data_IF_575142030770
#
_entry.id   IF_575142030770
#
_cell.length_a   1.000
_cell.length_b   1.000
_cell.length_c   1.000
_cell.angle_alpha   90.00
_cell.angle_beta   90.00
_cell.angle_gamma   90.00
#
_symmetry.space_group_name_H-M   'P 1'
#
loop_
_entity.id
_entity.type
_entity.pdbx_description
1 polymer ?
#
# COMPACT_ATOMS: atom_id res chain seq x y z
N UNK A 1 -2.78 -2.22 -11.92
CA UNK A 1 -3.69 -1.39 -12.19
C UNK A 1 -2.18 -0.45 -11.83
N UNK A 2 -2.49 0.78 -12.34
CA UNK A 2 -1.91 1.99 -11.80
C UNK A 2 -2.52 2.40 -10.98
N UNK A 3 -1.60 3.41 -9.96
CA UNK A 3 -2.03 3.98 -8.62
C UNK A 3 -1.02 4.87 -8.84
N UNK A 4 -1.32 6.57 -8.99
CA UNK A 4 -0.65 7.48 -8.85
C UNK A 4 -1.06 8.25 -7.31
N UNK A 5 0.04 8.40 -6.74
CA UNK A 5 0.18 9.25 -5.16
C UNK A 5 0.68 10.72 -5.40
N UNK A 6 -0.02 11.69 -4.88
CA UNK A 6 0.25 12.71 -5.01
C UNK A 6 -0.02 14.16 -3.89
N UNK A 7 0.77 14.51 -3.24
CA UNK A 7 0.61 16.25 -2.86
C UNK A 7 -0.27 16.88 -2.94
N UNK A 8 -1.14 17.26 -2.63
CA UNK A 8 -2.71 18.44 -2.66
C UNK A 8 -1.63 19.72 -2.49
N UNK A 9 -1.55 19.86 -1.04
CA UNK A 9 -0.84 21.07 -0.97
C UNK A 9 0.61 20.98 -0.77
N UNK A 10 1.23 21.67 0.23
CA UNK A 10 2.55 21.44 0.78
C UNK A 10 3.31 20.30 1.53
N UNK A 11 2.29 19.27 1.08
CA UNK A 11 2.70 17.99 1.57
C UNK A 11 2.07 17.35 2.86
N UNK A 12 0.99 18.26 3.26
CA UNK A 12 -0.11 17.94 4.26
C UNK A 12 -1.25 16.93 4.26
N UNK A 13 -1.33 17.29 2.98
CA UNK A 13 -2.84 16.13 2.39
C UNK A 13 -1.85 15.46 1.01
N UNK A 14 -2.51 14.12 1.17
CA UNK A 14 -2.04 13.22 0.29
C UNK A 14 -3.36 12.59 -0.67
N UNK A 15 -3.42 12.80 -1.68
CA UNK A 15 -4.37 12.09 -2.57
C UNK A 15 -4.01 11.09 -3.61
N UNK A 16 -4.69 9.66 -4.14
CA UNK A 16 -4.43 8.96 -5.38
C UNK A 16 -5.12 8.91 -6.32
N UNK A 17 -4.65 8.27 -7.87
CA UNK A 17 -5.71 8.08 -8.50
C UNK A 17 -5.46 6.88 -8.97
N UNK A 18 -6.35 5.61 -8.88
CA UNK A 18 -6.07 4.61 -9.62
C UNK A 18 -6.35 4.25 -11.25
N UNK A 19 -5.73 3.68 -11.88
CA UNK A 19 -6.44 3.36 -13.49
C UNK A 19 -6.22 1.73 -13.87
N UNK A 20 -7.39 1.06 -13.38
CA UNK A 20 -7.44 -0.02 -13.82
C UNK A 20 -7.59 -0.47 -15.25
N UNK A 21 -6.41 -0.94 -15.98
CA UNK A 21 -6.21 -1.31 -17.37
C UNK A 21 -7.43 -1.32 -18.80
N UNK A 22 -8.61 -1.48 -17.93
CA UNK A 22 -9.72 -1.64 -18.80
C UNK A 22 -11.03 -0.98 -18.43
N UNK A 23 -10.97 0.21 -17.36
CA UNK A 23 -11.61 1.20 -16.37
C UNK A 23 -11.29 1.99 -16.50
N UNK A 24 -12.03 3.01 -16.65
CA UNK A 24 -12.08 4.25 -16.28
C UNK A 24 -11.16 4.57 -15.33
N UNK A 25 -10.15 5.77 -15.10
CA UNK A 25 -9.48 6.37 -13.92
C UNK A 25 -10.68 6.71 -12.91
N UNK A 26 -10.32 6.36 -11.50
CA UNK A 26 -10.94 6.90 -10.52
C UNK A 26 -10.30 7.56 -8.83
N UNK A 27 -10.63 9.23 -8.73
CA UNK A 27 -9.70 9.39 -7.59
C UNK A 27 -10.20 8.71 -6.53
N UNK A 28 -9.22 8.46 -5.86
CA UNK A 28 -9.02 8.12 -4.17
C UNK A 28 -9.63 8.42 -3.16
N UNK A 29 -9.69 8.53 -2.30
CA UNK A 29 -9.24 9.41 -0.62
C UNK A 29 -8.22 10.40 -0.86
N UNK A 30 -8.45 11.42 -0.31
CA UNK A 30 -7.76 12.65 -0.04
C UNK A 30 -7.59 12.54 1.78
N UNK A 31 -6.26 12.84 2.21
CA UNK A 31 -6.26 11.86 3.81
C UNK A 31 -4.93 13.10 4.10
N UNK A 32 -4.52 13.63 4.99
CA UNK A 32 -3.66 13.23 5.69
C UNK A 32 -2.11 12.81 5.81
N UNK A 33 -1.22 13.18 5.06
CA UNK A 33 0.28 12.62 4.74
C UNK A 33 1.11 13.05 6.23
N UNK A 34 0.65 13.85 6.93
CA UNK A 34 1.66 14.07 8.05
C UNK A 34 3.21 14.16 7.81
N UNK A 35 3.68 13.74 9.12
CA UNK A 35 5.45 13.98 8.64
C UNK A 35 6.01 12.17 8.38
N UNK A 36 5.01 11.05 8.10
CA UNK A 36 5.13 9.95 7.87
C UNK A 36 4.49 9.73 6.42
N UNK A 37 4.78 8.62 6.21
CA UNK A 37 3.90 7.73 5.20
C UNK A 37 2.38 8.22 5.07
N UNK A 38 2.03 8.43 4.39
CA UNK A 38 0.23 8.56 4.32
C UNK A 38 -0.59 6.88 4.14
N UNK A 39 -1.33 6.59 4.98
CA UNK A 39 -2.26 5.83 5.17
C UNK A 39 -2.12 5.08 4.15
N UNK A 40 -3.08 5.15 3.43
CA UNK A 40 -3.18 4.20 1.89
C UNK A 40 -1.83 3.86 1.64
N UNK A 41 -0.75 4.54 0.87
CA UNK A 41 0.15 4.34 0.62
C UNK A 41 1.40 3.60 1.45
N UNK A 42 0.87 3.51 3.05
CA UNK A 42 1.63 2.57 3.42
C UNK A 42 0.62 1.41 3.42
N UNK A 43 -0.04 1.29 3.49
CA UNK A 43 -1.05 0.00 3.44
C UNK A 43 -1.10 -0.70 1.79
N UNK A 44 -0.38 0.05 0.36
CA UNK A 44 -0.10 -0.26 -0.83
C UNK A 44 1.11 -0.87 -0.18
N UNK A 45 2.15 -0.61 0.46
CA UNK A 45 3.66 -1.14 1.02
C UNK A 45 3.42 -2.39 1.49
N UNK A 46 2.68 -2.39 2.50
CA UNK A 46 2.42 -3.54 3.12
C UNK A 46 1.54 -4.39 2.52
N UNK A 47 0.96 -4.83 1.92
CA UNK A 47 -0.19 -5.66 1.07
C UNK A 47 0.80 -5.55 0.17
N UNK A 48 1.47 -4.88 -0.71
CA UNK A 48 2.29 -5.70 -1.60
C UNK A 48 3.21 -7.08 -1.00
N UNK A 49 3.78 -6.04 -0.26
CA UNK A 49 5.36 -6.73 0.69
C UNK A 49 4.56 -8.60 0.96
N UNK A 50 3.35 -8.72 1.74
CA UNK A 50 2.92 -9.85 1.97
C UNK A 50 2.37 -10.57 0.86
N UNK A 51 1.94 -10.03 -0.05
CA UNK A 51 1.58 -10.91 -1.20
C UNK A 51 -0.03 -10.74 -0.95
N UNK A 52 -0.28 -9.97 -0.09
CA UNK A 52 -1.91 -9.74 0.21
C UNK A 52 -3.35 -9.37 -0.75
N UNK A 53 -3.61 -10.57 -1.48
CA UNK A 53 -4.35 -10.20 -2.56
C UNK A 53 -5.97 -9.73 -1.97
N UNK A 54 -6.27 -9.75 -1.05
CA UNK A 54 -7.69 -9.85 -0.49
C UNK A 54 -8.07 -8.77 0.65
N UNK A 55 -6.90 -7.91 0.52
CA UNK A 55 -6.96 -6.20 1.26
C UNK A 55 -7.47 -5.36 0.52
N UNK A 56 -7.30 -4.11 1.05
CA UNK A 56 -7.68 -2.86 0.34
C UNK A 56 -7.20 -2.66 -1.05
N UNK A 57 -6.36 -2.91 -1.36
CA UNK A 57 -5.69 -2.75 -3.14
C UNK A 57 -5.69 -4.06 -3.38
N UNK A 58 -5.95 -5.14 -3.42
CA UNK A 58 -5.97 -6.12 -3.74
C UNK A 58 -7.68 -6.53 -4.35
N UNK A 59 -8.71 -5.95 -3.28
CA UNK A 59 -10.09 -5.54 -3.90
C UNK A 59 -10.23 -4.38 -4.61
N UNK A 60 -9.83 -3.62 -4.71
CA UNK A 60 -10.17 -2.11 -5.52
C UNK A 60 -9.62 -2.82 -6.61
N UNK A 61 -8.22 -3.44 -7.18
CA UNK A 61 -8.03 -3.80 -8.31
C UNK A 61 -9.00 -4.63 -8.73
N UNK A 62 -9.89 -5.47 -8.03
CA UNK A 62 -10.81 -6.63 -8.21
C UNK A 62 -11.99 -5.83 -9.28
N UNK A 63 -12.05 -4.29 -8.79
CA UNK A 63 -13.89 -4.05 -8.68
C UNK A 63 -14.83 -3.33 -7.40
N UNK A 64 -13.87 -3.56 -6.43
CA UNK A 64 -14.96 -3.35 -4.94
C UNK A 64 -14.85 -1.78 -4.98
N UNK A 65 -15.73 -1.48 -4.40
CA UNK A 65 -16.51 0.01 -4.30
C UNK A 65 -16.76 0.46 -3.11
N UNK A 66 -15.23 0.85 -1.88
CA UNK A 66 -15.24 1.33 -1.16
C UNK A 66 -16.02 2.51 -0.88
N UNK A 67 -17.29 2.81 0.30
CA UNK A 67 -17.46 4.02 0.78
C UNK A 67 -16.45 5.16 1.04
N UNK A 68 -15.25 4.70 1.53
CA UNK A 68 -14.42 5.77 1.48
C UNK A 68 -13.30 6.04 0.13
N UNK A 69 -14.17 5.56 -0.44
CA UNK A 69 -12.93 6.00 -1.68
C UNK A 69 -13.93 7.23 -2.42
N UNK A 70 -14.45 8.54 -2.42
CA UNK A 70 -15.29 9.76 -2.86
C UNK A 70 -15.17 9.61 -4.16
N UNK A 71 -16.22 9.57 -4.63
CA UNK A 71 -16.46 9.86 -6.31
C UNK A 71 -16.08 8.62 -7.17
N UNK A 72 -16.00 7.67 -6.48
CA UNK A 72 -16.33 6.20 -7.31
C UNK A 72 -17.78 5.09 -7.00
N UNK A 73 -18.23 5.18 -8.31
CA UNK A 73 -19.67 5.05 -7.88
C UNK A 73 -20.65 3.69 -7.88
N UNK A 74 -20.56 3.30 -6.35
CA UNK A 74 -21.13 2.17 -5.99
C UNK A 74 -21.37 1.01 -7.20
N UNK A 75 -21.10 0.27 -7.25
CA UNK A 75 -21.99 -0.94 -7.67
C UNK A 75 -22.11 -1.89 -7.20
N UNK A 76 -23.18 -2.66 -7.53
CA UNK A 76 -23.58 -4.11 -6.79
C UNK A 76 -22.48 -4.93 -6.71
N UNK A 77 -22.14 -5.59 -7.76
CA UNK A 77 -20.86 -6.35 -7.99
C UNK A 77 -19.77 -5.81 -6.86
N UNK A 78 -19.79 -4.84 -6.77
CA UNK A 78 -18.37 -3.90 -5.93
C UNK A 78 -18.80 -4.51 -4.66
N UNK A 79 -19.88 -3.82 -4.20
CA UNK A 79 -20.22 -3.95 -2.92
C UNK A 79 -19.91 -5.24 -2.29
N UNK A 80 -20.82 -6.36 -3.64
CA UNK A 80 -20.57 -7.64 -2.91
C UNK A 80 -19.53 -8.86 -2.87
N UNK A 81 -18.44 -7.77 -3.41
CA UNK A 81 -16.89 -8.45 -3.64
C UNK A 81 -16.39 -8.27 -2.19
N UNK A 82 -16.73 -6.80 -1.21
CA UNK A 82 -16.44 -6.61 0.11
C UNK A 82 -17.23 -7.26 1.06
N UNK A 83 -18.73 -7.47 1.03
CA UNK A 83 -19.15 -7.95 1.88
C UNK A 83 -18.71 -9.50 1.74
N UNK A 84 -18.25 -10.23 0.80
CA UNK A 84 -17.79 -11.32 0.35
C UNK A 84 -16.11 -11.54 1.17
N UNK A 85 -15.57 -10.15 1.60
CA UNK A 85 -14.28 -10.19 1.58
C UNK A 85 -14.53 -9.72 3.11
N UNK A 86 -15.20 -9.17 3.95
CA UNK A 86 -15.30 -8.77 5.27
C UNK A 86 -14.30 -8.82 6.15
N UNK A 87 -14.47 -10.43 6.65
CA UNK A 87 -13.80 -10.95 7.86
C UNK A 87 -12.26 -10.48 7.36
N UNK A 88 -11.79 -10.70 5.91
CA UNK A 88 -10.85 -10.71 5.66
C UNK A 88 -9.97 -9.64 5.26
N UNK A 89 -10.76 -8.38 5.33
CA UNK A 89 -10.27 -7.21 5.23
C UNK A 89 -9.98 -6.39 6.41
N UNK A 90 -10.87 -6.91 7.81
CA UNK A 90 -10.45 -6.46 9.15
C UNK A 90 -9.17 -7.21 9.63
N UNK A 91 -8.69 -8.53 9.32
CA UNK A 91 -7.88 -9.12 9.43
C UNK A 91 -6.97 -8.60 8.52
N UNK A 92 -6.60 -8.35 7.28
CA UNK A 92 -5.58 -7.32 6.88
C UNK A 92 -5.47 -6.29 7.14
N UNK A 93 -6.81 -4.73 7.79
CA UNK A 93 -6.08 -3.89 8.30
C UNK A 93 -5.36 -3.97 9.54
N UNK A 94 -6.17 -5.51 10.60
CA UNK A 94 -5.25 -5.02 11.46
C UNK A 94 -3.74 -5.44 11.37
N UNK A 95 -3.24 -6.53 10.47
CA UNK A 95 -2.12 -6.63 10.16
C UNK A 95 -1.16 -5.32 9.88
N UNK A 96 -2.13 -4.64 8.60
CA UNK A 96 -1.42 -3.58 8.29
C UNK A 96 -0.58 -2.64 9.18
N UNK A 97 -1.97 -2.78 9.95
CA UNK A 97 -1.66 -1.36 11.75
C UNK A 97 -0.59 -2.37 12.66
N UNK A 98 -0.37 -3.44 13.05
CA UNK A 98 0.42 -3.94 13.48
C UNK A 98 1.62 -3.67 12.64
N UNK A 99 2.00 -3.91 11.38
CA UNK A 99 3.46 -3.21 11.17
C UNK A 99 4.29 -1.89 10.86
N UNK A 100 2.79 -1.03 10.58
CA UNK A 100 2.97 0.40 10.24
C UNK A 100 3.38 0.90 11.97
N UNK A 101 2.52 0.58 13.12
CA UNK A 101 2.61 0.87 13.72
C UNK A 101 3.92 0.43 14.66
N UNK A 102 4.84 -0.77 14.57
CA UNK A 102 5.57 -1.66 14.65
C UNK A 102 6.91 -0.75 14.10
N UNK A 103 6.91 0.24 12.78
CA UNK A 103 7.98 0.84 12.26
C UNK A 103 7.89 2.20 12.28
N UNK A 104 6.57 2.93 12.43
CA UNK A 104 6.24 4.31 13.40
C UNK A 104 7.29 4.02 15.02
N UNK A 105 7.21 2.89 15.81
CA UNK A 105 7.79 3.33 16.99
C UNK A 105 9.60 2.95 16.50
N UNK A 106 9.90 2.33 15.52
CA UNK A 106 11.09 2.39 15.35
C UNK A 106 11.39 0.74 15.53
N UNK A 107 10.54 0.23 15.78
CA UNK A 107 10.96 -1.05 15.59
C UNK A 107 10.94 -2.49 14.99
N UNK A 108 11.57 -3.23 15.06
CA UNK A 108 11.95 -4.25 13.71
C UNK A 108 10.76 -4.95 12.81
N UNK A 109 10.44 -4.64 11.51
CA UNK A 109 9.39 -5.51 11.26
C UNK A 109 9.42 -5.58 9.47
N UNK A 110 9.38 -6.99 9.30
CA UNK A 110 9.30 -7.75 7.87
C UNK A 110 9.09 -6.15 6.78
N UNK A 111 7.80 -5.28 6.82
CA UNK A 111 7.49 -4.38 5.85
C UNK A 111 8.26 -3.23 5.94
N UNK A 112 9.40 -3.29 7.04
CA UNK A 112 10.27 -1.78 7.52
C UNK A 112 11.21 -1.44 6.33
N UNK A 113 12.50 -2.50 5.98
CA UNK A 113 13.10 -1.99 5.01
C UNK A 113 12.33 -1.13 3.59
N UNK A 114 11.37 -1.69 3.42
CA UNK A 114 10.02 -1.69 1.96
C UNK A 114 9.60 -0.07 2.16
N UNK A 115 9.32 0.26 3.80
CA UNK A 115 8.33 1.19 4.20
C UNK A 115 9.50 2.31 4.65
N UNK A 116 10.50 2.40 4.36
CA UNK A 116 11.43 2.98 4.55
C UNK A 116 11.95 3.85 2.95
N UNK A 117 12.43 3.24 2.40
CA UNK A 117 12.07 3.00 0.95
C UNK A 117 11.06 4.25 0.58
N UNK A 118 10.16 3.60 0.93
CA UNK A 118 8.87 4.37 0.31
C UNK A 118 8.95 5.68 1.15
N UNK A 119 9.23 5.92 1.78
CA UNK A 119 9.57 7.33 2.73
C UNK A 119 10.05 8.09 2.34
N UNK A 120 11.33 7.59 1.64
CA UNK A 120 11.96 8.70 1.38
C UNK A 120 11.94 8.79 -0.13
N UNK A 121 11.07 8.42 -0.96
CA UNK A 121 10.66 8.28 -2.25
C UNK A 121 9.58 9.44 -2.02
N UNK A 122 8.22 9.15 -1.21
CA UNK A 122 7.69 9.75 -0.79
C UNK A 122 8.32 11.70 -0.25
N UNK A 123 9.10 11.97 0.50
CA UNK A 123 9.77 13.07 0.95
C UNK A 123 10.02 13.35 -0.58
N UNK A 124 10.95 12.76 -0.80
CA UNK A 124 11.63 13.50 -2.32
C UNK A 124 10.82 13.82 -3.35
N UNK A 125 9.18 13.19 -3.53
CA UNK A 125 8.32 13.67 -4.04
C UNK A 125 8.00 15.87 -4.25
N UNK A 126 8.30 16.07 -5.07
CA UNK A 126 7.62 17.57 -5.30
C UNK A 126 6.35 17.68 -5.25
N UNK A 127 5.44 18.81 -4.47
CA UNK A 127 4.19 19.10 -5.20
C UNK A 127 4.28 19.09 -6.37
N UNK A 128 2.93 18.53 -6.67
CA UNK A 128 2.39 18.63 -8.56
C UNK A 128 3.06 17.43 -9.06
N UNK A 129 4.05 16.65 -8.63
CA UNK A 129 4.58 15.75 -8.84
C UNK A 129 3.72 14.64 -8.78
N UNK A 130 3.61 13.17 -9.43
CA UNK A 130 3.19 12.12 -9.06
C UNK A 130 4.07 10.98 -9.09
N UNK A 131 3.75 10.05 -7.56
CA UNK A 131 4.14 8.61 -7.37
C UNK A 131 3.19 7.86 -7.65
N UNK A 132 4.48 7.28 -9.22
CA UNK A 132 2.99 5.96 -9.51
C UNK A 132 3.93 4.52 -9.44
N UNK A 133 3.11 4.49 -9.00
CA UNK A 133 2.97 2.49 -8.59
C UNK A 133 2.32 1.64 -9.08
N UNK A 134 3.18 0.25 -9.72
CA UNK A 134 1.37 -0.78 -10.34
C UNK A 134 1.39 -1.97 -9.34
N UNK A 135 0.34 -1.70 -9.22
CA UNK A 135 -0.22 -3.10 -8.33
C UNK A 135 -1.17 -4.42 -8.99
N UNK A 136 -0.52 -5.50 -8.62
CA UNK A 136 0.72 -5.68 -7.65
C UNK A 136 1.55 -5.33 -8.32
N UNK A 137 2.76 -5.41 -7.83
CA UNK A 137 4.26 -4.89 -8.18
C UNK A 137 4.54 -6.45 -8.59
N UNK A 138 5.37 -6.91 -9.58
CA UNK A 138 6.25 -7.70 -9.78
C UNK A 138 6.53 -8.58 -9.01
N UNK A 139 6.68 -9.45 -7.99
CA UNK A 139 7.86 -9.86 -6.27
C UNK A 139 8.67 -9.55 -7.41
N UNK A 140 9.67 -9.21 -7.03
CA UNK A 140 11.40 -9.76 -7.42
C UNK A 140 11.14 -10.73 -6.19
N UNK A 141 12.17 -12.15 -6.28
CA UNK A 141 12.52 -12.74 -5.38
C UNK A 141 13.36 -12.37 -4.67
N UNK A 142 13.42 -11.72 -3.18
CA UNK A 142 14.59 -11.48 -2.47
C UNK A 142 15.56 -12.86 -2.52
N UNK A 143 16.68 -13.06 -3.50
CA UNK A 143 17.32 -13.90 -3.30
C UNK A 143 18.50 -13.71 -1.16
N UNK A 144 17.92 -15.36 -0.95
CA UNK A 144 18.11 -15.39 0.22
C UNK A 144 20.30 -14.59 0.63
N UNK A 145 19.73 -13.66 1.45
CA UNK A 145 21.12 -13.37 2.45
C UNK A 145 21.12 -14.22 3.52
N UNK A 146 21.14 -15.58 3.35
CA UNK A 146 21.28 -16.08 4.93
C UNK A 146 22.09 -17.49 4.38
N UNK A 147 23.45 -16.69 3.75
CA UNK A 147 24.02 -17.59 3.57
C UNK A 147 25.79 -17.32 3.55
N UNK A 148 26.09 -16.78 4.98
CA UNK A 148 27.10 -16.31 5.07
C UNK A 148 27.31 -16.28 6.98
N UNK A 149 26.89 -17.77 7.80
CA UNK A 149 26.92 -17.23 9.29
C UNK A 149 27.12 -19.18 9.77
N UNK A 150 27.30 -19.88 8.55
CA UNK A 150 27.81 -21.26 9.34
C UNK A 150 28.69 -22.09 8.22
N UNK A 151 30.18 -21.54 8.47
CA UNK A 151 31.55 -21.88 8.08
C UNK A 151 32.26 -21.35 8.62
N UNK A 152 32.78 -21.57 10.30
CA UNK A 152 33.36 -21.40 10.73
C UNK A 152 32.87 -21.73 12.70
N UNK A 153 33.80 -22.87 12.66
CA UNK A 153 34.20 -23.97 13.58
C UNK A 153 33.26 -25.08 13.72
N UNK A 154 34.40 -26.01 13.87
CA UNK A 154 35.75 -26.38 14.31
C UNK A 154 36.51 -27.47 13.67
N UNK A 155 37.72 -27.28 13.47
CA UNK A 155 38.63 -28.14 13.63
C UNK A 155 38.44 -29.38 14.57
#
# INVERSE_FOLDING_TARGET
MEVAFYKVDDGRLCAWVATPPKRKRFQGTTMASGRDLPHDLAQFVVEETFGIQRGFWGLVAKGATFKSVPGRRLTRPGQELIRAHRAALKAMEDLVNTHVSAWRAGASTPAGPVLDAMLARWRALPVGEELRLVWPRPHVPRKNQDAAEQAEGVR
#
